data_IF_325500328647
#
_entry.id   IF_325500328647
#
_cell.length_a   1.000
_cell.length_b   1.000
_cell.length_c   1.000
_cell.angle_alpha   90.00
_cell.angle_beta   90.00
_cell.angle_gamma   90.00
#
_symmetry.space_group_name_H-M   'P 1'
#
loop_
_entity.id
_entity.type
_entity.pdbx_description
1 polymer ?
#
# COMPACT_ATOMS: atom_id res chain seq x y z
N UNK A 1 -20.48 -16.33 35.73
CA UNK A 1 -21.51 -15.17 35.52
C UNK A 1 -20.84 -13.60 34.79
N UNK A 2 -20.85 -13.62 36.14
CA UNK A 2 -19.58 -11.83 36.25
C UNK A 2 -17.92 -11.78 35.20
N UNK A 3 -17.29 -12.90 35.77
CA UNK A 3 -16.33 -12.62 34.58
C UNK A 3 -16.67 -12.64 33.20
N UNK A 4 -17.78 -14.20 32.57
CA UNK A 4 -17.38 -13.52 31.43
C UNK A 4 -18.66 -12.42 30.89
N UNK A 5 -19.29 -11.54 31.58
CA UNK A 5 -20.06 -10.54 31.05
C UNK A 5 -19.07 -9.36 30.89
N UNK A 6 -17.78 -9.29 31.69
CA UNK A 6 -16.81 -8.60 31.95
C UNK A 6 -15.85 -8.83 30.96
N UNK A 7 -15.64 -10.02 30.51
CA UNK A 7 -14.93 -10.66 29.01
C UNK A 7 -15.81 -10.17 27.48
N UNK A 8 -16.94 -10.42 27.97
CA UNK A 8 -17.47 -9.90 26.68
C UNK A 8 -17.59 -8.54 26.18
N UNK A 9 -17.71 -7.31 27.39
CA UNK A 9 -17.66 -5.99 27.61
C UNK A 9 -16.12 -5.38 26.81
N UNK A 10 -14.88 -6.13 27.89
CA UNK A 10 -13.67 -5.47 27.34
C UNK A 10 -13.73 -6.33 25.46
N UNK A 11 -14.11 -7.16 25.26
CA UNK A 11 -14.11 -7.76 23.51
C UNK A 11 -14.65 -6.45 22.65
N UNK A 12 -15.88 -6.22 23.17
CA UNK A 12 -16.75 -5.00 22.69
C UNK A 12 -16.21 -3.78 22.42
N UNK A 13 -15.32 -3.35 23.62
CA UNK A 13 -14.60 -2.13 23.40
C UNK A 13 -13.76 -2.02 22.76
N UNK A 14 -12.77 -3.23 22.70
CA UNK A 14 -11.83 -3.41 21.79
C UNK A 14 -12.27 -3.57 20.33
N UNK A 15 -13.26 -4.38 20.07
CA UNK A 15 -13.62 -4.33 18.78
C UNK A 15 -14.10 -2.39 17.91
N UNK A 16 -14.87 -1.85 19.11
CA UNK A 16 -15.29 -0.24 19.37
C UNK A 16 -14.48 0.27 19.19
N UNK A 17 -13.25 0.09 19.67
CA UNK A 17 -12.07 0.96 19.59
C UNK A 17 -11.34 0.89 17.94
N UNK A 18 -11.14 -0.11 17.20
CA UNK A 18 -10.65 -0.34 16.03
C UNK A 18 -11.31 0.14 14.63
N UNK A 19 -12.91 -0.42 15.16
CA UNK A 19 -14.29 0.75 14.34
C UNK A 19 -13.45 1.93 14.24
N UNK A 20 -13.47 2.58 15.30
CA UNK A 20 -13.47 4.40 15.73
C UNK A 20 -12.08 4.48 14.72
N UNK A 21 -10.89 3.84 14.95
CA UNK A 21 -9.61 4.47 14.51
C UNK A 21 -9.73 4.12 12.76
N UNK A 22 -10.90 2.59 12.32
CA UNK A 22 -10.80 3.01 10.53
C UNK A 22 -11.82 4.35 10.15
N UNK A 23 -12.57 4.40 11.11
CA UNK A 23 -13.89 5.71 10.67
C UNK A 23 -13.15 7.08 10.42
N UNK A 24 -12.29 6.96 11.32
CA UNK A 24 -11.16 8.69 11.79
C UNK A 24 -9.98 8.56 10.78
N UNK A 25 -9.88 7.66 9.99
CA UNK A 25 -8.21 7.71 9.02
C UNK A 25 -8.57 8.59 8.25
N UNK A 26 -8.12 9.37 7.99
CA UNK A 26 -7.82 10.85 7.13
C UNK A 26 -7.24 9.88 5.78
N UNK A 27 -7.57 9.97 4.68
CA UNK A 27 -6.65 10.03 3.37
C UNK A 27 -5.28 10.79 3.50
N UNK A 28 -4.53 10.57 3.42
CA UNK A 28 -3.06 11.38 3.44
C UNK A 28 -3.06 12.59 2.11
N UNK A 29 -2.28 13.21 2.09
CA UNK A 29 -2.01 14.18 0.99
C UNK A 29 -1.30 13.52 0.16
N UNK A 30 -1.78 12.56 -0.76
CA UNK A 30 -1.23 11.82 -1.81
C UNK A 30 -0.30 12.88 -2.86
N UNK A 31 0.54 12.28 -3.46
CA UNK A 31 1.54 13.08 -4.28
C UNK A 31 2.77 12.84 -4.15
N UNK A 32 3.45 13.18 -5.04
CA UNK A 32 5.08 13.43 -5.26
C UNK A 32 5.65 14.79 -4.31
N UNK A 33 7.10 14.56 -3.57
CA UNK A 33 7.17 15.03 -2.84
C UNK A 33 8.61 15.17 -3.31
N UNK A 34 9.38 16.57 -3.93
CA UNK A 34 10.39 16.68 -4.72
C UNK A 34 10.82 15.77 -5.70
N UNK A 35 9.54 15.00 -6.60
CA UNK A 35 9.93 14.01 -7.83
C UNK A 35 10.02 12.77 -7.42
N UNK A 36 9.72 12.77 -5.67
CA UNK A 36 9.59 11.08 -5.56
C UNK A 36 8.60 10.88 -3.92
N UNK A 37 7.84 9.54 -4.19
CA UNK A 37 7.02 9.20 -2.96
C UNK A 37 7.78 9.44 -1.79
N UNK A 38 6.52 10.11 -1.25
CA UNK A 38 6.58 10.24 0.23
C UNK A 38 7.62 8.81 1.20
N UNK A 39 8.25 9.44 2.07
CA UNK A 39 9.07 9.14 2.87
C UNK A 39 8.09 8.13 4.18
N UNK A 40 8.81 6.95 4.21
CA UNK A 40 8.16 5.84 5.54
C UNK A 40 8.33 6.85 7.03
N UNK A 41 7.24 6.91 7.75
CA UNK A 41 7.31 7.64 9.28
C UNK A 41 7.70 5.76 9.38
N UNK A 42 8.60 6.26 10.65
CA UNK A 42 9.83 5.45 11.82
C UNK A 42 8.32 3.99 12.23
N UNK A 43 7.12 4.49 11.39
CA UNK A 43 6.44 3.08 12.50
C UNK A 43 6.07 1.91 11.23
N UNK A 44 6.37 0.51 11.84
CA UNK A 44 6.61 -0.65 10.90
C UNK A 44 5.42 -1.05 10.07
N UNK A 45 4.46 -0.01 9.48
CA UNK A 45 3.42 -0.38 8.84
C UNK A 45 3.41 0.84 7.36
N UNK A 46 4.72 0.67 7.10
CA UNK A 46 4.78 1.56 6.01
C UNK A 46 6.27 0.90 5.54
N UNK A 47 5.66 0.81 3.82
CA UNK A 47 6.96 0.05 2.83
C UNK A 47 7.49 1.14 2.09
N UNK A 48 8.84 1.17 1.81
CA UNK A 48 8.94 1.83 0.06
C UNK A 48 10.47 1.18 -0.48
N UNK A 49 10.10 1.70 -1.90
CA UNK A 49 11.35 1.40 -2.68
C UNK A 49 12.28 2.36 -2.84
N UNK A 50 11.62 3.69 -2.40
CA UNK A 50 12.78 4.91 -2.45
C UNK A 50 14.33 4.88 -2.44
N UNK A 51 15.26 5.11 -3.16
CA UNK A 51 16.58 5.36 -2.15
C UNK A 51 16.57 5.80 -1.05
N UNK A 52 17.55 5.85 0.37
CA UNK A 52 17.02 6.64 1.22
C UNK A 52 16.00 6.28 2.16
N UNK A 53 15.25 5.05 1.81
CA UNK A 53 14.50 4.24 2.82
C UNK A 53 15.22 3.57 3.28
N UNK A 54 14.93 3.06 5.28
CA UNK A 54 15.55 2.49 5.99
C UNK A 54 15.36 0.87 5.87
N UNK A 55 16.16 0.43 6.49
CA UNK A 55 16.65 -1.18 5.65
C UNK A 55 14.68 -2.26 6.35
N UNK A 56 14.37 -2.32 7.39
CA UNK A 56 13.47 -2.39 7.94
C UNK A 56 11.64 -2.01 7.09
N UNK A 57 12.20 -0.72 6.02
CA UNK A 57 11.12 -0.37 5.38
C UNK A 57 11.36 -0.80 3.97
N UNK A 58 12.50 -1.29 3.42
CA UNK A 58 13.35 -1.09 2.72
C UNK A 58 12.34 -2.44 1.84
N UNK A 59 11.51 -2.07 0.34
CA UNK A 59 11.08 -3.30 -0.84
C UNK A 59 12.16 -2.63 -1.85
N UNK A 60 12.20 -3.60 -2.85
CA UNK A 60 12.28 -3.86 -4.25
C UNK A 60 11.14 -2.62 -5.18
N UNK A 61 11.58 -1.80 -5.84
CA UNK A 61 10.81 -1.41 -7.15
C UNK A 61 10.65 -2.86 -8.00
N UNK A 62 9.71 -2.39 -8.77
CA UNK A 62 8.95 -3.06 -9.62
C UNK A 62 9.80 -2.68 -11.40
N UNK A 63 10.81 -3.81 -11.26
CA UNK A 63 11.62 -4.21 -12.85
C UNK A 63 10.29 -4.35 -13.96
N UNK A 64 10.71 -3.54 -15.28
CA UNK A 64 9.62 -4.11 -16.40
C UNK A 64 10.43 -4.50 -17.78
N UNK A 65 10.32 -4.52 -18.79
CA UNK A 65 11.05 -4.58 -19.90
C UNK A 65 9.96 -4.37 -21.07
N UNK A 66 10.29 -3.50 -22.36
CA UNK A 66 9.12 -2.67 -23.38
C UNK A 66 8.97 -1.17 -22.89
N UNK A 67 8.03 -1.27 -23.94
CA UNK A 67 7.72 0.00 -23.75
C UNK A 67 6.87 0.88 -21.90
N UNK A 68 7.64 1.62 -20.86
CA UNK A 68 7.02 2.23 -20.08
C UNK A 68 5.52 2.50 -19.53
N UNK A 69 5.05 2.43 -21.16
CA UNK A 69 3.18 2.81 -20.95
C UNK A 69 2.70 1.45 -20.86
N UNK A 70 3.06 0.01 -21.48
CA UNK A 70 2.81 -0.81 -21.33
C UNK A 70 2.93 -1.26 -19.98
N UNK A 71 3.95 -1.11 -18.87
CA UNK A 71 4.17 -1.61 -17.74
C UNK A 71 3.43 -1.08 -16.79
N UNK A 72 3.07 0.63 -17.03
CA UNK A 72 2.16 1.53 -16.24
C UNK A 72 0.77 0.69 -16.75
N UNK A 73 0.67 0.12 -17.95
CA UNK A 73 -1.01 -0.31 -17.80
C UNK A 73 -1.03 -1.40 -17.39
N UNK A 74 -0.42 -2.10 -17.24
CA UNK A 74 -0.41 -3.69 -16.72
C UNK A 74 -0.24 -3.89 -14.78
N UNK A 75 0.37 -2.91 -14.95
CA UNK A 75 0.33 -1.73 -13.54
C UNK A 75 -1.51 -2.02 -12.45
N UNK A 76 -1.52 -1.02 -13.54
CA UNK A 76 -3.00 -0.75 -13.26
C UNK A 76 -3.98 -1.81 -13.22
N UNK A 77 -4.03 -2.48 -14.24
CA UNK A 77 -4.64 -4.02 -14.34
C UNK A 77 -4.44 -4.57 -13.28
N UNK A 78 -3.47 -5.07 -12.96
CA UNK A 78 -2.77 -5.68 -11.82
C UNK A 78 -3.44 -5.65 -10.46
N UNK A 79 -3.04 -4.06 -9.82
CA UNK A 79 -3.95 -3.66 -9.00
C UNK A 79 -5.22 -3.36 -8.69
N UNK A 80 -6.54 -3.70 -10.07
CA UNK A 80 -7.46 -3.92 -9.41
C UNK A 80 -7.55 -5.47 -9.48
N UNK A 81 -7.13 -6.48 -10.15
CA UNK A 81 -7.13 -7.68 -9.84
C UNK A 81 -6.82 -7.73 -8.34
N UNK A 82 -6.01 -7.49 -7.58
CA UNK A 82 -5.66 -6.89 -6.45
C UNK A 82 -6.93 -6.86 -5.30
N UNK A 83 -8.16 -5.98 -6.47
CA UNK A 83 -9.03 -5.11 -5.57
C UNK A 83 -8.34 -3.87 -4.88
N UNK A 84 -7.33 -2.83 -5.62
CA UNK A 84 -6.95 -1.81 -5.15
C UNK A 84 -8.09 -1.10 -6.05
N UNK A 85 -8.46 0.31 -5.38
CA UNK A 85 -8.70 1.31 -6.33
C UNK A 85 -7.99 2.55 -6.66
N UNK A 86 -8.17 3.16 -7.30
CA UNK A 86 -7.32 4.39 -8.28
C UNK A 86 -7.87 5.70 -7.17
N UNK A 87 -7.07 6.14 -6.63
CA UNK A 87 -7.48 7.33 -6.52
C UNK A 87 -7.10 8.32 -6.82
N UNK A 88 -6.13 8.62 -7.60
CA UNK A 88 -5.60 9.62 -8.54
C UNK A 88 -4.28 8.70 -9.41
N UNK A 89 -4.53 9.90 -10.86
CA UNK A 89 -3.78 8.80 -11.79
C UNK A 89 -3.33 10.38 -12.54
N UNK A 90 -1.86 10.37 -12.67
CA UNK A 90 -1.05 11.31 -13.29
C UNK A 90 -0.35 10.66 -14.34
N UNK A 91 0.64 10.98 -15.40
CA UNK A 91 1.41 10.62 -16.39
C UNK A 91 2.32 9.46 -15.59
N UNK A 92 3.27 10.05 -14.28
CA UNK A 92 4.41 9.69 -13.92
C UNK A 92 3.88 8.90 -12.38
N UNK A 93 2.78 8.99 -11.89
CA UNK A 93 2.19 8.53 -10.59
C UNK A 93 0.98 7.75 -10.44
N UNK A 94 0.77 7.44 -9.80
CA UNK A 94 -0.69 6.64 -9.63
C UNK A 94 -0.71 6.49 -8.07
N UNK A 95 -1.80 6.34 -7.57
CA UNK A 95 -2.52 6.35 -5.95
C UNK A 95 -3.23 5.46 -5.87
N UNK A 96 -3.42 4.40 -5.15
CA UNK A 96 -4.14 3.13 -5.36
C UNK A 96 -4.55 3.17 -3.88
N UNK A 97 -5.76 2.60 -3.52
CA UNK A 97 -6.30 2.65 -1.99
C UNK A 97 -6.40 1.07 -1.60
N UNK A 98 -6.54 0.60 -0.57
CA UNK A 98 -6.54 -1.18 -0.02
C UNK A 98 -7.69 -1.02 0.71
N UNK A 99 -8.74 -1.48 1.34
CA UNK A 99 -9.18 -1.50 2.20
C UNK A 99 -9.79 -3.22 2.83
N UNK A 100 -9.11 -3.17 4.11
CA UNK A 100 -9.63 -4.67 4.77
C UNK A 100 -10.60 -5.02 4.92
N UNK A 101 -11.40 -6.24 4.74
CA UNK A 101 -12.39 -6.76 4.76
C UNK A 101 -13.23 -6.79 6.04
N UNK A 102 -12.58 -6.74 6.94
CA UNK A 102 -12.90 -6.99 8.75
C UNK A 102 -13.30 -5.44 9.49
N UNK A 103 -12.01 -4.97 9.98
CA UNK A 103 -12.00 -3.40 10.10
C UNK A 103 -12.13 -2.33 8.99
N UNK A 104 -12.36 -2.68 8.21
CA UNK A 104 -11.84 -1.82 7.04
C UNK A 104 -11.13 -0.46 6.98
N UNK A 105 -10.25 -1.01 7.76
CA UNK A 105 -8.59 0.29 7.33
C UNK A 105 -7.90 0.03 5.96
N UNK A 106 -7.80 1.61 5.51
CA UNK A 106 -7.39 1.55 4.24
C UNK A 106 -5.82 1.71 4.40
N UNK A 107 -5.12 0.96 3.61
CA UNK A 107 -4.02 1.02 3.06
C UNK A 107 -3.49 1.50 1.45
N UNK A 108 -2.91 2.91 1.81
CA UNK A 108 -2.55 3.45 0.24
C UNK A 108 -1.28 2.92 -0.26
N UNK A 109 -1.09 2.21 -1.72
CA UNK A 109 -0.35 2.01 -2.43
C UNK A 109 0.18 3.34 -3.39
N UNK A 110 0.85 3.97 -3.60
CA UNK A 110 1.74 5.29 -4.52
C UNK A 110 2.73 4.43 -5.01
N UNK A 111 2.58 4.43 -6.62
CA UNK A 111 3.50 4.37 -7.53
C UNK A 111 4.01 5.37 -8.25
N UNK A 112 5.49 5.53 -8.58
CA UNK A 112 5.82 6.54 -9.62
C UNK A 112 7.20 5.79 -10.87
N UNK A 113 6.40 5.85 -11.93
CA UNK A 113 7.07 5.60 -12.86
C UNK A 113 8.41 6.49 -13.77
N UNK A 114 9.41 6.16 -13.34
CA UNK A 114 11.06 6.10 -13.96
C UNK A 114 10.76 6.60 -15.65
N UNK A 115 11.05 7.80 -15.64
CA UNK A 115 11.52 7.66 -17.67
C UNK A 115 12.95 7.61 -17.82
N UNK A 116 13.96 7.28 -17.01
CA UNK A 116 15.14 7.13 -17.57
C UNK A 116 15.65 5.92 -17.23
N UNK A 117 14.72 5.22 -16.50
CA UNK A 117 14.91 3.79 -15.82
C UNK A 117 13.94 2.97 -16.08
N UNK A 118 13.94 1.37 -16.61
CA UNK A 118 12.83 0.68 -17.03
C UNK A 118 12.35 0.04 -15.42
N UNK A 119 11.97 1.20 -14.36
CA UNK A 119 11.40 0.88 -12.62
C UNK A 119 10.39 1.83 -12.60
N UNK A 120 9.81 1.31 -11.91
CA UNK A 120 8.34 2.00 -11.19
C UNK A 120 8.90 1.63 -9.72
N UNK A 121 9.17 2.95 -8.69
CA UNK A 121 9.40 3.05 -7.45
C UNK A 121 7.40 2.71 -7.07
N UNK A 122 7.72 2.17 -5.45
CA UNK A 122 6.05 1.86 -4.68
C UNK A 122 6.32 2.24 -3.64
N UNK A 123 5.47 2.79 -2.88
CA UNK A 123 5.34 2.55 -1.09
C UNK A 123 3.97 2.13 -1.04
N UNK A 124 3.71 1.33 0.15
CA UNK A 124 2.87 0.93 0.59
C UNK A 124 2.68 0.90 1.81
N UNK A 125 1.54 2.00 2.83
CA UNK A 125 1.58 2.50 4.11
C UNK A 125 0.07 2.58 4.29
N UNK A 126 -0.30 2.18 5.66
CA UNK A 126 -1.33 2.19 6.22
C UNK A 126 -1.76 3.93 6.57
N UNK A 127 -3.48 3.69 6.59
CA UNK A 127 -3.60 5.56 7.38
C UNK A 127 -3.32 5.47 8.68
N UNK A 128 -3.36 4.34 9.26
CA UNK A 128 -3.77 4.56 11.20
C UNK A 128 -3.37 3.36 11.68
N UNK A 129 -2.68 3.67 12.78
CA UNK A 129 -2.27 2.11 13.26
C UNK A 129 -0.85 2.20 13.78
N UNK A 130 -0.27 1.26 14.27
CA UNK A 130 1.12 1.28 14.71
C UNK A 130 1.64 -0.01 13.84
N UNK A 131 1.22 -0.48 14.08
CA UNK A 131 1.47 -2.23 13.20
C UNK A 131 0.60 -2.55 12.32
N UNK A 132 0.72 -3.16 11.00
CA UNK A 132 0.25 -3.68 10.12
C UNK A 132 0.64 -5.18 10.25
N UNK A 133 1.10 -5.70 11.19
CA UNK A 133 1.60 -7.10 11.24
C UNK A 133 2.20 -7.69 9.75
N UNK A 134 2.77 -6.63 8.77
CA UNK A 134 3.28 -6.85 7.77
C UNK A 134 2.89 -7.29 6.22
N UNK A 135 1.41 -6.66 6.54
CA UNK A 135 0.34 -6.52 5.66
C UNK A 135 0.62 -6.10 4.33
N UNK A 136 1.46 -4.38 4.66
CA UNK A 136 1.69 -3.65 3.37
C UNK A 136 3.03 -4.22 2.62
N UNK A 137 3.99 -4.63 3.51
CA UNK A 137 5.10 -5.87 2.93
C UNK A 137 4.41 -6.99 1.94
N UNK A 138 3.62 -7.54 2.56
CA UNK A 138 3.38 -8.83 1.73
C UNK A 138 2.49 -8.55 0.73
N UNK A 139 1.66 -7.36 0.55
CA UNK A 139 0.91 -6.61 -0.67
C UNK A 139 1.95 -6.51 -1.86
N UNK A 140 2.80 -5.67 -1.63
CA UNK A 140 4.29 -5.46 -2.28
C UNK A 140 4.48 -6.95 -3.14
N UNK A 141 5.04 -7.55 -2.22
CA UNK A 141 5.71 -9.40 -2.80
C UNK A 141 4.55 -9.81 -3.42
N UNK A 142 3.23 -9.87 -3.34
CA UNK A 142 2.12 -10.33 -3.93
C UNK A 142 2.32 -9.75 -5.47
N UNK A 143 2.16 -7.90 -5.47
CA UNK A 143 2.26 -7.47 -6.49
C UNK A 143 3.13 -7.65 -7.67
N UNK A 144 4.52 -7.90 -7.13
CA UNK A 144 5.77 -8.07 -7.62
C UNK A 144 5.24 -9.22 -8.37
N UNK A 145 4.88 -10.57 -7.99
CA UNK A 145 4.76 -11.48 -8.31
C UNK A 145 3.82 -11.72 -9.51
N UNK A 146 2.70 -11.08 -9.53
CA UNK A 146 1.59 -11.01 -10.27
C UNK A 146 2.11 -9.79 -11.57
N UNK A 147 2.24 -9.10 -11.39
CA UNK A 147 3.23 -7.82 -11.99
C UNK A 147 4.06 -8.65 -12.97
N UNK A 148 4.97 -9.91 -13.22
CA UNK A 148 5.95 -10.13 -13.34
C UNK A 148 5.44 -10.99 -14.40
N UNK A 149 4.67 -11.90 -13.69
CA UNK A 149 3.76 -13.07 -14.28
C UNK A 149 2.93 -12.42 -15.67
N UNK A 150 2.54 -11.27 -15.48
CA UNK A 150 1.21 -10.59 -16.79
C UNK A 150 2.39 -9.69 -17.34
N UNK A 151 3.73 -9.17 -17.05
CA UNK A 151 4.31 -8.59 -18.00
C UNK A 151 5.70 -9.91 -18.86
N UNK A 152 6.06 -10.99 -18.69
CA UNK A 152 5.99 -11.94 -18.94
C UNK A 152 4.70 -12.77 -20.24
N UNK A 153 3.81 -12.61 -19.86
CA UNK A 153 2.52 -13.10 -20.86
C UNK A 153 2.41 -12.33 -22.58
N UNK A 154 3.14 -11.05 -22.30
CA UNK A 154 2.58 -9.95 -23.29
C UNK A 154 3.57 -9.80 -24.00
#
# INVERSE_FOLDING_TARGET
MKTFLVLVFAALAVCLFFIYLSITAKAPNAGLVDGRLKPCPDTPNCVSSESGTADSHRVDPLSFGGPPEQAWNELKKTLAAMGGVIVAEQADYLHVAFTSRIFRFVDDMEFRLVSSEPLIHLRSASRVGHSDLGVNRKRVDRLREKFAEAMLKN
#
